data_IF_499604805761
#
_entry.id   IF_499604805761
#
_cell.length_a   1.000
_cell.length_b   1.000
_cell.length_c   1.000
_cell.angle_alpha   90.00
_cell.angle_beta   90.00
_cell.angle_gamma   90.00
#
_symmetry.space_group_name_H-M   'P 1'
#
loop_
_entity.id
_entity.type
_entity.pdbx_description
1 polymer ?
#
# COMPACT_ATOMS: atom_id res chain seq x y z
N UNK A 1 3.27 7.29 -22.08
CA UNK A 1 2.60 7.34 -20.73
C UNK A 1 2.36 8.90 -19.83
N UNK A 2 1.27 9.67 -19.48
CA UNK A 2 1.20 10.36 -18.90
C UNK A 2 1.78 9.98 -16.98
N UNK A 3 2.13 11.08 -16.06
CA UNK A 3 2.74 10.82 -15.32
C UNK A 3 1.73 10.35 -13.93
N UNK A 4 0.81 10.76 -14.09
CA UNK A 4 -0.72 10.33 -13.32
C UNK A 4 -0.72 8.84 -13.95
N UNK A 5 -0.88 8.11 -14.30
CA UNK A 5 -0.86 7.08 -15.31
C UNK A 5 0.51 5.66 -14.79
N UNK A 6 1.79 6.79 -14.49
CA UNK A 6 2.74 6.06 -13.94
C UNK A 6 2.68 5.99 -12.82
N UNK A 7 2.28 7.08 -11.83
CA UNK A 7 2.09 6.62 -10.24
C UNK A 7 1.09 5.55 -9.95
N UNK A 8 0.06 5.66 -10.69
CA UNK A 8 -1.15 4.52 -10.31
C UNK A 8 -0.67 3.49 -10.72
N UNK A 9 0.29 2.83 -12.03
CA UNK A 9 0.95 1.89 -11.89
C UNK A 9 1.73 1.77 -10.88
N UNK A 10 3.09 2.41 -10.57
CA UNK A 10 3.78 2.08 -9.26
C UNK A 10 2.96 2.02 -8.00
N UNK A 11 1.81 2.79 -7.60
CA UNK A 11 1.27 2.13 -6.49
C UNK A 11 0.70 1.08 -6.31
N UNK A 12 0.22 1.03 -7.40
CA UNK A 12 -0.78 -0.95 -7.54
C UNK A 12 0.12 -1.63 -7.34
N UNK A 13 1.85 -1.54 -8.12
CA UNK A 13 2.47 -2.84 -7.99
C UNK A 13 3.06 -2.62 -7.25
N UNK A 14 3.18 -1.26 -6.27
CA UNK A 14 4.06 -1.68 -4.00
C UNK A 14 2.70 -2.56 -3.63
N UNK A 15 1.42 -2.14 -3.81
CA UNK A 15 0.10 -2.57 -3.16
C UNK A 15 0.31 -4.33 -3.34
N UNK A 16 0.28 -4.53 -4.57
CA UNK A 16 -0.03 -6.12 -5.02
C UNK A 16 1.38 -6.76 -4.51
N UNK A 17 2.86 -6.15 -4.31
CA UNK A 17 4.28 -6.75 -3.93
C UNK A 17 3.90 -6.84 -2.32
N UNK A 18 3.21 -5.75 -1.90
CA UNK A 18 3.47 -5.88 -0.39
C UNK A 18 2.38 -6.94 0.20
N UNK A 19 1.54 -7.63 -0.51
CA UNK A 19 0.33 -8.57 -0.50
C UNK A 19 0.90 -9.89 -0.26
N UNK A 20 1.99 -10.29 -1.79
CA UNK A 20 2.91 -11.13 -1.95
C UNK A 20 4.23 -11.60 -0.60
N UNK A 21 4.76 -10.34 0.19
CA UNK A 21 5.60 -10.09 0.75
C UNK A 21 4.69 -10.71 2.35
N UNK A 22 3.71 -10.14 2.61
CA UNK A 22 2.51 -10.19 3.30
C UNK A 22 2.16 -11.79 3.76
N UNK A 23 1.96 -12.72 2.94
CA UNK A 23 1.65 -13.77 2.59
C UNK A 23 3.03 -14.67 2.62
N UNK A 24 4.25 -14.09 2.10
CA UNK A 24 5.33 -14.88 2.54
C UNK A 24 5.55 -15.00 3.93
N UNK A 25 5.62 -13.75 4.81
CA UNK A 25 5.73 -13.87 5.89
C UNK A 25 5.04 -14.56 6.86
N UNK A 26 3.69 -14.64 6.39
CA UNK A 26 3.49 -15.26 7.50
C UNK A 26 3.42 -17.39 7.05
N UNK A 27 3.56 -17.56 6.16
CA UNK A 27 3.78 -19.06 5.61
C UNK A 27 5.14 -19.14 5.87
N UNK A 28 6.22 -18.17 5.88
CA UNK A 28 7.30 -18.57 6.34
C UNK A 28 7.72 -19.07 7.85
N UNK A 29 8.18 -20.71 7.79
CA UNK A 29 8.90 -21.34 9.02
C UNK A 29 10.08 -20.90 9.42
N UNK A 30 10.91 -20.42 8.42
CA UNK A 30 12.30 -20.21 8.83
C UNK A 30 12.15 -18.72 9.45
N UNK A 31 12.44 -18.40 10.78
CA UNK A 31 13.26 -17.51 10.89
C UNK A 31 14.12 -15.98 10.55
N UNK A 32 14.73 -16.44 9.65
CA UNK A 32 15.33 -15.47 8.40
C UNK A 32 15.32 -15.27 7.97
N UNK A 33 14.24 -15.87 7.25
CA UNK A 33 13.12 -15.79 6.22
C UNK A 33 12.60 -14.73 6.23
N UNK A 34 11.27 -15.07 7.33
CA UNK A 34 10.66 -14.28 8.53
C UNK A 34 11.23 -12.76 8.00
N UNK A 35 12.42 -12.61 9.00
CA UNK A 35 12.84 -11.37 8.92
C UNK A 35 13.02 -10.53 7.85
N UNK A 36 13.45 -11.30 6.71
CA UNK A 36 13.94 -10.73 4.88
C UNK A 36 12.65 -10.60 4.36
N UNK A 37 11.20 -10.92 4.74
CA UNK A 37 10.10 -10.64 4.08
C UNK A 37 8.92 -9.84 5.08
N UNK A 38 9.57 -9.64 6.40
CA UNK A 38 9.08 -8.21 7.17
C UNK A 38 9.48 -6.94 6.70
N UNK A 39 11.24 -7.33 6.31
CA UNK A 39 11.46 -5.76 6.15
C UNK A 39 11.61 -5.35 5.10
N UNK A 40 11.58 -6.48 3.96
CA UNK A 40 10.89 -6.05 2.78
C UNK A 40 9.67 -5.40 2.31
N UNK A 41 8.81 -6.37 3.47
CA UNK A 41 7.05 -5.59 3.68
C UNK A 41 7.56 -4.21 4.05
N UNK A 42 8.09 -3.72 5.32
CA UNK A 42 7.87 -2.68 5.81
C UNK A 42 8.58 -1.13 4.64
N UNK A 43 9.58 -1.89 4.05
CA UNK A 43 10.35 -0.84 2.86
C UNK A 43 8.92 -0.49 1.86
N UNK A 44 8.64 -1.93 1.45
CA UNK A 44 7.29 -1.29 0.47
C UNK A 44 6.33 -0.62 0.89
N UNK A 45 5.71 -0.91 2.20
CA UNK A 45 4.64 -0.11 3.02
C UNK A 45 5.50 1.81 2.75
N UNK A 46 6.32 1.74 3.09
CA UNK A 46 7.05 3.16 2.89
C UNK A 46 7.25 3.60 1.57
N UNK A 47 7.53 2.63 0.60
CA UNK A 47 7.42 3.38 -0.85
C UNK A 47 6.41 3.42 -1.27
N UNK A 48 5.06 2.66 -0.90
CA UNK A 48 3.45 3.17 -1.27
C UNK A 48 2.90 4.53 -0.77
N UNK A 49 3.32 4.60 0.53
CA UNK A 49 3.35 5.93 1.40
C UNK A 49 3.55 7.23 0.78
N UNK A 50 4.87 6.83 0.37
CA UNK A 50 5.68 8.38 -0.59
C UNK A 50 4.63 8.32 -2.06
N UNK A 51 4.66 7.27 -2.25
CA UNK A 51 3.70 7.37 -4.03
C UNK A 51 2.50 7.97 -3.28
N UNK A 52 1.87 7.64 -2.46
CA UNK A 52 0.88 7.83 -2.13
C UNK A 52 0.27 9.44 -1.96
N UNK A 53 1.39 9.70 -1.09
CA UNK A 53 1.30 11.27 -0.75
C UNK A 53 2.10 12.72 -2.19
N UNK A 54 2.90 11.58 -2.75
CA UNK A 54 3.01 12.75 -3.84
C UNK A 54 2.01 13.07 -5.12
N UNK A 55 1.17 11.48 -5.13
CA UNK A 55 -0.58 12.04 -5.88
C UNK A 55 -1.00 12.78 -5.14
N UNK A 56 -1.33 12.71 -3.59
CA UNK A 56 -2.06 13.73 -3.04
C UNK A 56 -1.74 15.10 -3.25
N UNK A 57 -0.28 15.33 -3.51
CA UNK A 57 0.48 17.02 -3.82
C UNK A 57 0.11 17.30 -5.10
N UNK A 58 -0.03 16.45 -5.98
CA UNK A 58 -0.27 16.62 -7.66
C UNK A 58 -1.42 16.57 -7.93
N UNK A 59 -2.78 16.23 -7.15
CA UNK A 59 -4.05 16.19 -7.44
C UNK A 59 -4.43 15.37 -8.20
N UNK A 60 -3.68 14.21 -7.74
CA UNK A 60 -4.11 12.47 -9.18
C UNK A 60 -4.72 11.43 -8.06
N UNK A 61 -5.14 11.77 -6.30
CA UNK A 61 -5.88 11.64 -5.67
C UNK A 61 -6.27 12.35 -4.65
N UNK A 62 -7.89 12.55 -4.94
CA UNK A 62 -8.78 13.18 -4.01
C UNK A 62 -9.49 12.30 -3.26
N UNK A 63 -9.46 12.67 -1.92
CA UNK A 63 -10.68 11.70 -0.83
C UNK A 63 -11.89 12.47 -1.08
N UNK A 64 -12.85 11.36 -1.59
CA UNK A 64 -14.06 11.49 -1.30
C UNK A 64 -14.52 11.72 0.16
N UNK A 65 -15.63 12.72 0.38
CA UNK A 65 -16.20 12.79 1.49
C UNK A 65 -16.96 11.41 1.51
N UNK A 66 -17.80 10.81 0.71
CA UNK A 66 -18.70 9.85 0.69
C UNK A 66 -17.79 8.46 1.24
N UNK A 67 -16.28 8.33 0.52
CA UNK A 67 -15.45 7.26 1.23
C UNK A 67 -14.87 7.60 2.35
N UNK A 68 -15.00 8.54 2.89
CA UNK A 68 -14.73 9.01 4.66
C UNK A 68 -15.91 8.22 5.31
N UNK A 69 -17.04 8.64 4.89
CA UNK A 69 -18.36 8.18 5.53
C UNK A 69 -18.34 6.58 5.69
N UNK A 70 -17.91 6.38 4.31
CA UNK A 70 -17.72 4.76 4.25
C UNK A 70 -16.82 4.00 5.40
N UNK A 71 -15.71 4.52 5.26
CA UNK A 71 -14.40 4.02 6.39
C UNK A 71 -15.31 4.31 7.66
N UNK A 72 -15.45 5.20 8.31
CA UNK A 72 -16.32 5.28 9.22
C UNK A 72 -17.31 4.26 9.49
N UNK A 73 -18.10 3.84 8.84
CA UNK A 73 -18.67 3.13 8.92
C UNK A 73 -18.53 1.49 8.60
N UNK A 74 -17.32 1.05 7.92
CA UNK A 74 -16.81 0.09 8.32
C UNK A 74 -15.77 0.01 9.46
N UNK A 75 -15.15 0.78 9.93
CA UNK A 75 -14.48 0.92 11.55
C UNK A 75 -15.66 0.65 12.59
N UNK A 76 -17.09 1.34 12.21
CA UNK A 76 -17.92 1.43 13.50
C UNK A 76 -18.42 -0.29 13.30
N UNK A 77 -18.04 -0.85 12.16
CA UNK A 77 -18.51 -1.98 12.70
C UNK A 77 -17.90 -3.75 13.09
N UNK A 78 -16.28 -2.75 12.96
CA UNK A 78 -15.36 -3.64 13.83
C UNK A 78 -14.63 -3.10 14.90
#
# INVERSE_FOLDING_TARGET
>A
MNEETSLNIMLTLAKNTSEILYHGSIESADKNVLKCFSKALGEMIKIKDEIFKLMQEKGYYKLNPVKESKKDEIKSKY
#
